data_IF_323757279307
#
_entry.id   IF_323757279307
#
_cell.length_a   1.000
_cell.length_b   1.000
_cell.length_c   1.000
_cell.angle_alpha   90.00
_cell.angle_beta   90.00
_cell.angle_gamma   90.00
#
_symmetry.space_group_name_H-M   'P 1'
#
loop_
_entity.id
_entity.type
_entity.pdbx_description
1 polymer ?
#
# COMPACT_ATOMS: atom_id res chain seq x y z
N UNK A 1 -7.85 -4.51 -5.02
CA UNK A 1 -6.59 -4.79 -4.09
C UNK A 1 -6.64 -3.24 -3.22
N UNK A 2 -7.85 -3.75 -2.28
CA UNK A 2 -8.47 -2.75 -1.65
C UNK A 2 -7.71 -1.79 -0.65
N UNK A 3 -7.09 -1.94 0.08
CA UNK A 3 -5.86 -1.50 0.81
C UNK A 3 -5.13 -0.04 -0.08
N UNK A 4 -4.46 -0.80 -1.28
CA UNK A 4 -3.73 -0.01 -2.03
C UNK A 4 -4.88 0.79 -2.96
N UNK A 5 -5.96 0.64 -3.41
CA UNK A 5 -7.22 1.82 -3.75
C UNK A 5 -7.17 2.43 -2.62
N UNK A 6 -7.90 2.47 -1.81
CA UNK A 6 -7.74 3.57 -0.50
C UNK A 6 -6.84 4.28 -0.88
N UNK A 7 -5.48 3.63 -0.51
CA UNK A 7 -4.24 4.83 -0.34
C UNK A 7 -4.29 5.61 -1.62
N UNK A 8 -4.46 5.14 -2.54
CA UNK A 8 -4.31 5.83 -4.19
C UNK A 8 -5.45 6.57 -4.81
N UNK A 9 -6.79 6.48 -3.82
CA UNK A 9 -7.96 7.04 -4.38
C UNK A 9 -8.73 6.51 -5.35
N UNK A 10 -7.87 5.51 -6.09
CA UNK A 10 -8.41 5.09 -7.90
C UNK A 10 -8.81 3.81 -7.68
N UNK A 11 -9.98 3.77 -8.19
CA UNK A 11 -10.37 2.25 -8.27
C UNK A 11 -9.71 1.65 -9.25
N UNK A 12 -9.37 0.00 -8.93
CA UNK A 12 -8.85 -0.85 -9.86
C UNK A 12 -9.78 -0.94 -11.16
N UNK A 13 -11.25 -0.39 -11.63
CA UNK A 13 -11.92 -1.18 -12.18
C UNK A 13 -12.08 -0.60 -13.45
N UNK A 14 -10.86 0.51 -13.99
CA UNK A 14 -10.89 0.67 -15.12
C UNK A 14 -9.64 -0.21 -16.34
N UNK A 15 -10.84 -1.25 -17.13
CA UNK A 15 -10.60 -1.97 -17.81
C UNK A 15 -9.84 -1.53 -18.67
N UNK A 16 -9.61 -0.28 -19.05
CA UNK A 16 -9.56 0.16 -20.45
C UNK A 16 -7.78 0.59 -20.46
N UNK A 17 -7.14 0.22 -19.66
CA UNK A 17 -5.44 0.27 -19.63
C UNK A 17 -5.02 -0.64 -19.09
N UNK A 18 -5.28 -1.57 -18.98
CA UNK A 18 -4.99 -3.29 -18.30
C UNK A 18 -3.43 -3.21 -18.65
N UNK A 19 -2.75 -2.54 -19.24
CA UNK A 19 -1.18 -2.83 -19.12
C UNK A 19 -0.33 -1.75 -18.74
N UNK A 20 -0.54 -0.72 -18.22
CA UNK A 20 0.03 0.14 -17.55
C UNK A 20 -0.26 0.76 -16.25
N UNK A 21 -1.27 0.10 -15.21
CA UNK A 21 -1.91 0.06 -13.95
C UNK A 21 -0.97 -0.73 -13.36
N UNK A 22 -0.24 -2.02 -14.02
CA UNK A 22 0.18 -3.19 -13.12
C UNK A 22 2.07 -2.56 -12.93
N UNK A 23 2.55 -1.95 -14.11
CA UNK A 23 3.58 -1.27 -14.57
C UNK A 23 3.78 -0.20 -13.31
N UNK A 24 2.88 0.61 -13.25
CA UNK A 24 2.88 2.03 -12.16
C UNK A 24 2.66 1.21 -10.87
N UNK A 25 2.28 0.12 -10.27
CA UNK A 25 2.32 -0.56 -8.89
C UNK A 25 3.32 -0.63 -8.34
N UNK A 26 4.40 -1.21 -8.71
CA UNK A 26 5.85 -0.87 -7.66
C UNK A 26 6.74 -0.04 -7.77
N UNK A 27 5.94 0.95 -8.81
CA UNK A 27 6.87 2.27 -8.41
C UNK A 27 6.36 3.56 -7.63
N UNK A 28 5.06 3.38 -7.76
CA UNK A 28 4.45 4.37 -6.95
C UNK A 28 4.30 4.33 -4.85
N UNK A 29 4.28 2.84 -5.12
CA UNK A 29 4.11 2.22 -3.24
C UNK A 29 5.70 2.48 -3.21
N UNK A 30 6.92 2.23 -3.95
CA UNK A 30 8.11 2.87 -3.50
C UNK A 30 8.38 4.34 -3.10
N UNK A 31 7.90 5.07 -3.97
CA UNK A 31 8.24 6.50 -4.05
C UNK A 31 7.32 6.79 -2.67
N UNK A 32 6.03 6.39 -2.28
CA UNK A 32 5.37 6.12 -0.97
C UNK A 32 5.62 6.20 0.22
N UNK A 33 6.55 4.61 -0.11
CA UNK A 33 7.29 4.18 1.65
C UNK A 33 8.75 5.19 1.70
N UNK A 34 9.22 5.18 0.66
CA UNK A 34 10.16 6.21 0.49
C UNK A 34 9.80 8.20 0.94
N UNK A 35 9.17 8.28 1.10
CA UNK A 35 8.26 9.35 1.53
C UNK A 35 8.43 10.44 0.58
N UNK A 36 9.01 10.13 -1.17
CA UNK A 36 9.30 10.95 -2.10
C UNK A 36 8.07 10.78 -3.21
N UNK A 37 7.18 10.27 -2.58
CA UNK A 37 5.85 10.65 -3.60
C UNK A 37 5.22 12.05 -2.93
N UNK A 38 5.05 13.06 -3.95
CA UNK A 38 4.65 13.99 -4.17
C UNK A 38 2.78 14.09 -4.71
N UNK A 39 2.51 13.20 -4.68
CA UNK A 39 1.14 13.04 -5.72
C UNK A 39 -0.31 12.86 -4.49
N UNK A 40 0.08 12.17 -3.21
CA UNK A 40 -0.70 12.16 -2.05
C UNK A 40 -0.34 13.07 -1.19
N UNK A 41 -1.24 14.43 -1.28
CA UNK A 41 -1.14 15.56 -0.88
C UNK A 41 -2.37 15.72 0.65
N UNK A 42 -1.26 14.72 1.38
CA UNK A 42 -1.58 14.05 2.67
C UNK A 42 -1.48 15.46 3.77
N UNK A 43 -2.83 16.18 4.01
CA UNK A 43 -2.53 17.75 4.63
C UNK A 43 -2.38 17.34 6.26
N UNK A 44 -2.59 16.17 6.77
CA UNK A 44 -1.99 15.73 7.74
C UNK A 44 -0.95 14.62 8.10
N UNK A 45 -0.03 14.72 9.10
CA UNK A 45 1.18 13.91 9.17
C UNK A 45 0.81 12.60 9.86
N UNK A 46 -0.66 13.16 10.42
CA UNK A 46 -1.53 11.26 11.39
C UNK A 46 -2.13 10.93 10.00
N UNK A 47 -2.80 11.34 8.92
CA UNK A 47 -3.20 11.00 7.72
C UNK A 47 -2.18 10.35 7.33
N UNK A 48 -0.79 11.16 7.15
CA UNK A 48 0.59 10.38 5.57
C UNK A 48 1.07 8.93 6.91
N UNK A 49 0.97 8.81 7.67
CA UNK A 49 1.26 7.37 8.58
C UNK A 49 0.68 6.74 8.14
N UNK A 50 -0.92 6.30 8.60
CA UNK A 50 -1.99 5.49 7.89
C UNK A 50 -2.21 5.34 6.97
N UNK A 51 -1.76 6.14 5.70
CA UNK A 51 -1.87 6.09 3.96
C UNK A 51 -0.35 5.13 3.81
N UNK A 52 1.17 5.37 4.74
CA UNK A 52 1.88 4.46 4.47
C UNK A 52 1.95 3.05 5.36
N UNK A 53 1.14 3.00 6.23
CA UNK A 53 0.97 1.58 6.90
C UNK A 53 0.10 0.61 5.86
N UNK A 54 -0.97 1.36 5.85
CA UNK A 54 -2.01 0.95 4.46
C UNK A 54 -1.08 0.31 3.14
N UNK A 55 -0.25 1.01 2.87
CA UNK A 55 0.60 0.58 1.47
C UNK A 55 1.70 -0.44 2.10
N UNK A 56 2.42 -0.28 2.63
CA UNK A 56 3.00 -1.27 3.39
C UNK A 56 2.33 -2.95 3.61
N UNK A 57 0.96 -2.71 4.39
CA UNK A 57 0.47 -4.22 4.50
C UNK A 57 -0.31 -4.77 3.16
N UNK A 58 -0.93 -3.97 2.32
CA UNK A 58 -1.34 -3.85 0.94
C UNK A 58 0.22 -4.75 0.42
N UNK A 59 1.08 -4.34 0.74
CA UNK A 59 2.60 -5.17 -0.34
C UNK A 59 2.88 -6.46 0.13
N UNK A 60 2.77 -6.24 1.79
CA UNK A 60 2.59 -7.91 2.21
C UNK A 60 1.62 -9.09 2.02
N UNK A 61 0.32 -8.28 1.50
CA UNK A 61 -0.65 -9.36 1.04
C UNK A 61 -0.93 -9.58 -0.45
N UNK A 62 0.08 -8.58 -1.53
CA UNK A 62 -0.12 -9.09 -2.87
C UNK A 62 1.43 -9.55 -3.71
N UNK A 63 2.01 -10.03 -2.03
CA UNK A 63 3.74 -11.04 -2.65
C UNK A 63 3.32 -12.27 -3.73
N UNK A 64 4.38 -11.72 -4.70
CA UNK A 64 4.44 -13.23 -5.64
C UNK A 64 4.49 -14.67 -5.19
N UNK A 65 5.30 -14.85 -3.93
CA UNK A 65 5.27 -16.00 -3.35
C UNK A 65 3.94 -16.28 -2.39
N UNK A 66 3.07 -17.18 -2.33
CA UNK A 66 2.01 -17.15 -1.44
C UNK A 66 2.72 -17.27 -0.62
N UNK A 67 3.79 -18.21 0.26
CA UNK A 67 4.12 -18.48 1.60
C UNK A 67 4.70 -17.14 2.44
N UNK A 68 5.04 -16.19 1.02
CA UNK A 68 5.20 -14.93 2.09
C UNK A 68 3.87 -14.06 2.38
N UNK A 69 3.17 -14.38 1.93
CA UNK A 69 1.24 -13.26 2.22
C UNK A 69 1.40 -14.00 3.55
N UNK A 70 0.97 -12.39 4.43
CA UNK A 70 0.48 -12.92 5.91
C UNK A 70 -1.17 -13.48 5.95
N UNK A 71 -1.49 -13.70 7.05
CA UNK A 71 -2.76 -14.64 7.19
C UNK A 71 -3.44 -13.12 7.68
N UNK A 72 -4.79 -13.20 7.70
CA UNK A 72 -5.56 -12.53 7.85
C UNK A 72 -5.39 -11.86 9.13
N UNK A 73 -4.96 -12.42 10.10
CA UNK A 73 -5.00 -12.27 11.78
C UNK A 73 -3.83 -11.45 11.62
N UNK A 74 -2.56 -11.85 11.07
CA UNK A 74 -1.38 -11.23 11.00
C UNK A 74 -1.86 -9.82 10.69
N UNK A 75 -2.79 -9.65 9.38
CA UNK A 75 -2.92 -8.23 8.90
C UNK A 75 -3.59 -7.24 9.69
N UNK A 76 -4.58 -8.09 9.93
CA UNK A 76 -5.50 -7.14 11.20
C UNK A 76 -4.30 -6.81 12.08
N UNK A 77 -3.19 -7.71 13.18
CA UNK A 77 -2.77 -7.44 14.28
C UNK A 77 -1.40 -6.21 13.83
N UNK A 78 -0.99 -6.23 12.32
CA UNK A 78 -0.06 -5.03 11.67
C UNK A 78 -1.23 -4.06 11.54
N UNK A 79 -2.43 -3.77 11.40
CA UNK A 79 -3.67 -2.39 11.09
C UNK A 79 -3.44 -2.18 12.62
N UNK A 80 -3.76 -2.90 13.49
CA UNK A 80 -3.86 -2.42 14.92
C UNK A 80 -2.79 -1.97 15.66
N UNK A 81 -1.95 -2.98 15.32
CA UNK A 81 0.00 -2.12 16.36
C UNK A 81 0.11 -0.68 15.54
N UNK A 82 1.24 -0.32 16.40
CA UNK A 82 1.97 1.27 15.97
C UNK A 82 2.80 0.73 14.70
N UNK A 83 2.23 1.50 13.40
CA UNK A 83 2.90 1.58 12.17
C UNK A 83 4.46 1.81 12.42
N UNK A 84 5.45 2.30 13.17
CA UNK A 84 6.65 2.53 13.40
C UNK A 84 7.61 1.62 13.28
N UNK A 85 7.21 0.00 13.26
CA UNK A 85 8.43 -1.01 12.90
C UNK A 85 7.70 -1.60 11.74
N UNK A 86 7.13 -1.56 11.18
CA UNK A 86 6.41 -2.05 9.60
C UNK A 86 7.83 -1.53 8.79
N UNK A 87 8.23 -2.84 8.45
CA UNK A 87 8.88 -2.80 6.87
C UNK A 87 8.34 -2.94 5.85
N UNK A 88 9.03 -2.46 4.27
CA UNK A 88 8.35 -2.38 3.38
C UNK A 88 8.80 -4.15 2.99
N UNK A 89 8.02 -4.97 2.45
CA UNK A 89 8.46 -6.25 2.10
C UNK A 89 9.60 -6.16 0.89
#
# INVERSE_FOLDING_TARGET
MLLLEMVGGRKNTNVSVEDSFQILYPEWIHNLVEGKDVQISVEDDADAKIAKKLAIVGLWCIQWNPADRPSMKTVVQMLEGDGCELVAP
#
